data_IF_928358249328
#
_entry.id   IF_928358249328
#
_cell.length_a   1.000
_cell.length_b   1.000
_cell.length_c   1.000
_cell.angle_alpha   90.00
_cell.angle_beta   90.00
_cell.angle_gamma   90.00
#
_symmetry.space_group_name_H-M   'P 1'
#
loop_
_entity.id
_entity.type
_entity.pdbx_description
1 polymer ?
#
# COMPACT_ATOMS: atom_id res chain seq x y z
N UNK A 1 -5.45 -37.54 -65.42
CA UNK A 1 -4.42 -37.06 -64.88
C UNK A 1 -4.49 -35.61 -64.24
N UNK A 2 -3.81 -35.80 -63.31
CA UNK A 2 -3.54 -34.21 -62.61
C UNK A 2 -4.24 -33.56 -62.48
N UNK A 3 -4.76 -32.53 -61.25
CA UNK A 3 -4.47 -31.82 -60.21
C UNK A 3 -4.92 -30.48 -60.38
N UNK A 4 -5.47 -29.26 -60.07
CA UNK A 4 -5.21 -29.21 -58.45
C UNK A 4 -5.98 -28.24 -57.90
N UNK A 5 -6.84 -28.75 -56.72
CA UNK A 5 -8.29 -27.99 -55.90
C UNK A 5 -7.37 -26.85 -55.33
N UNK A 6 -7.63 -25.07 -55.57
CA UNK A 6 -6.39 -23.88 -55.19
C UNK A 6 -8.00 -23.87 -53.59
N UNK A 7 -7.44 -24.03 -52.68
CA UNK A 7 -8.24 -23.40 -51.57
C UNK A 7 -7.74 -21.95 -50.93
N UNK A 8 -8.71 -21.19 -51.26
CA UNK A 8 -8.47 -19.86 -50.65
C UNK A 8 -8.11 -20.08 -49.06
N UNK A 9 -6.93 -20.00 -48.74
CA UNK A 9 -7.55 -19.85 -46.57
C UNK A 9 -7.24 -18.36 -47.07
N UNK A 10 -8.71 -17.79 -46.47
CA UNK A 10 -8.49 -16.14 -46.07
C UNK A 10 -8.10 -16.08 -44.59
N UNK A 11 -7.26 -15.54 -44.08
CA UNK A 11 -6.62 -15.59 -42.93
C UNK A 11 -7.06 -14.07 -42.22
N UNK A 12 -8.66 -14.37 -41.48
CA UNK A 12 -8.76 -13.12 -40.78
C UNK A 12 -7.70 -12.96 -39.91
N UNK A 13 -7.15 -11.85 -39.83
CA UNK A 13 -6.20 -11.70 -38.62
C UNK A 13 -7.23 -10.85 -37.56
N UNK A 14 -7.54 -11.57 -36.86
CA UNK A 14 -7.94 -11.15 -35.80
C UNK A 14 -7.26 -10.05 -35.39
N UNK A 15 -7.94 -8.75 -35.10
CA UNK A 15 -7.52 -7.78 -34.42
C UNK A 15 -7.95 -8.19 -32.91
N UNK A 16 -6.28 -8.31 -31.97
CA UNK A 16 -6.39 -8.82 -30.53
C UNK A 16 -6.65 -7.31 -29.87
N UNK A 17 -7.66 -7.30 -29.63
CA UNK A 17 -8.32 -6.41 -28.84
C UNK A 17 -7.41 -6.35 -27.55
N UNK A 18 -6.36 -5.93 -27.74
CA UNK A 18 -5.21 -5.44 -26.18
C UNK A 18 -6.34 -5.59 -25.27
N UNK A 19 -6.31 -6.04 -24.30
CA UNK A 19 -7.20 -5.71 -23.02
C UNK A 19 -6.15 -4.95 -22.32
N UNK A 20 -6.56 -3.33 -22.49
CA UNK A 20 -5.41 -2.97 -21.27
C UNK A 20 -6.14 -3.50 -19.73
N UNK A 21 -5.33 -4.00 -18.64
CA UNK A 21 -5.54 -4.48 -17.63
C UNK A 21 -6.44 -2.72 -17.00
N UNK A 22 -7.61 -2.95 -16.79
CA UNK A 22 -7.82 -1.68 -15.80
C UNK A 22 -6.72 -1.64 -14.74
N UNK A 23 -6.23 -0.48 -14.55
CA UNK A 23 -5.51 0.17 -13.60
C UNK A 23 -6.24 -0.06 -12.35
N UNK A 24 -5.87 -0.84 -11.63
CA UNK A 24 -6.14 -0.96 -10.15
C UNK A 24 -6.09 0.27 -9.43
N UNK A 25 -7.86 0.83 -8.86
CA UNK A 25 -7.74 1.82 -7.95
C UNK A 25 -6.94 2.42 -7.14
N UNK A 26 -6.68 3.24 -6.70
CA UNK A 26 -5.60 3.94 -5.79
C UNK A 26 -5.73 3.24 -4.11
N UNK A 27 -6.49 2.34 -4.45
CA UNK A 27 -6.74 1.72 -2.93
C UNK A 27 -7.36 0.24 -3.04
N UNK A 28 -7.51 -0.47 -4.36
CA UNK A 28 -7.55 -1.62 -4.70
C UNK A 28 -8.86 -1.97 -5.07
N UNK A 29 -9.30 -2.60 -5.14
CA UNK A 29 -10.75 -3.00 -6.42
C UNK A 29 -11.32 -4.24 -5.43
N UNK A 30 -12.68 -4.48 -5.73
CA UNK A 30 -13.81 -5.26 -5.24
C UNK A 30 -13.64 -6.84 -5.51
N UNK A 31 -13.11 -7.59 -6.42
CA UNK A 31 -12.36 -8.42 -6.77
C UNK A 31 -11.40 -8.92 -6.11
N UNK A 32 -11.38 -10.38 -5.27
CA UNK A 32 -10.07 -10.71 -4.55
C UNK A 32 -9.59 -11.36 -5.98
N UNK A 33 -8.34 -10.75 -6.39
CA UNK A 33 -7.50 -11.92 -7.49
C UNK A 33 -6.63 -12.54 -6.23
N UNK A 34 -6.08 -13.62 -6.98
CA UNK A 34 -5.51 -14.68 -6.51
C UNK A 34 -4.40 -14.60 -5.46
N UNK A 35 -3.51 -13.10 -5.54
CA UNK A 35 -2.74 -12.84 -4.10
C UNK A 35 -3.16 -11.34 -4.15
N UNK A 36 -3.78 -10.62 -3.06
CA UNK A 36 -3.91 -9.13 -2.96
C UNK A 36 -4.03 -9.23 -1.17
N UNK A 37 -3.84 -7.79 -0.83
CA UNK A 37 -4.06 -7.60 0.34
C UNK A 37 -5.07 -6.61 0.68
N UNK A 38 -5.75 -7.72 2.02
CA UNK A 38 -7.32 -6.73 2.29
C UNK A 38 -7.25 -5.89 2.82
N UNK A 39 -7.71 -5.04 2.21
CA UNK A 39 -7.85 -3.20 2.45
C UNK A 39 -9.32 -3.17 3.25
N UNK A 40 -9.09 -2.90 5.03
CA UNK A 40 -10.46 -2.38 5.29
C UNK A 40 -10.44 -0.85 5.95
N UNK A 41 -11.23 0.13 5.47
CA UNK A 41 -11.32 1.12 5.80
C UNK A 41 -12.24 1.73 6.78
N UNK A 42 -11.18 2.35 8.05
CA UNK A 42 -12.31 3.00 8.92
C UNK A 42 -12.49 4.59 9.04
N UNK A 43 -13.29 5.22 9.92
CA UNK A 43 -13.70 6.70 9.88
C UNK A 43 -13.95 6.70 11.69
N UNK A 44 -12.40 7.14 11.64
CA UNK A 44 -11.75 7.80 13.36
C UNK A 44 -13.20 8.33 13.94
N UNK A 45 -13.93 9.18 13.21
CA UNK A 45 -15.13 10.31 13.38
C UNK A 45 -16.06 9.68 14.24
N UNK A 46 -16.85 8.65 13.88
CA UNK A 46 -17.92 8.69 14.33
C UNK A 46 -18.32 6.59 14.14
N UNK A 47 -19.02 6.51 15.06
CA UNK A 47 -19.40 5.08 15.44
C UNK A 47 -20.21 4.64 14.13
N UNK A 48 -20.49 2.80 14.05
CA UNK A 48 -21.48 2.53 13.02
C UNK A 48 -22.83 2.58 12.94
N UNK A 49 -23.04 3.46 13.84
CA UNK A 49 -24.59 4.04 14.03
C UNK A 49 -24.19 5.92 13.45
N UNK A 50 -23.37 6.04 13.10
CA UNK A 50 -23.03 7.17 12.51
C UNK A 50 -23.17 8.43 13.74
N UNK A 51 -22.85 8.05 14.99
CA UNK A 51 -22.85 9.07 15.91
C UNK A 51 -21.29 9.48 16.60
N UNK A 52 -21.01 10.43 16.45
CA UNK A 52 -19.89 11.17 16.79
C UNK A 52 -18.73 10.68 17.91
N UNK A 53 -17.78 9.94 17.72
CA UNK A 53 -16.85 9.74 18.17
C UNK A 53 -16.48 10.92 19.16
N UNK A 54 -16.02 10.86 20.40
CA UNK A 54 -15.60 12.30 21.51
C UNK A 54 -14.11 12.82 20.60
N UNK A 55 -13.77 14.18 20.28
CA UNK A 55 -12.56 14.27 19.65
C UNK A 55 -12.60 14.46 18.53
N UNK A 56 -13.79 13.86 17.90
CA UNK A 56 -13.93 14.07 16.22
C UNK A 56 -12.78 14.39 14.95
N UNK A 57 -11.72 13.39 15.24
CA UNK A 57 -10.72 13.08 14.52
C UNK A 57 -10.02 14.27 15.30
N UNK A 58 -9.46 15.31 15.91
CA UNK A 58 -8.36 15.90 16.61
C UNK A 58 -7.41 14.80 17.46
N UNK A 59 -7.89 13.84 17.87
CA UNK A 59 -7.42 12.86 18.18
C UNK A 59 -6.90 11.66 17.36
N UNK A 60 -6.94 11.80 16.35
CA UNK A 60 -6.92 10.95 14.80
C UNK A 60 -5.35 10.33 14.82
N UNK A 61 -4.16 10.84 15.13
CA UNK A 61 -2.75 10.46 16.15
C UNK A 61 -2.62 9.66 16.85
N UNK A 62 -3.46 10.42 17.92
CA UNK A 62 -3.26 9.18 19.13
C UNK A 62 -4.00 8.02 19.28
N UNK A 63 -5.41 7.79 18.16
CA UNK A 63 -5.76 7.18 17.86
C UNK A 63 -5.46 5.58 17.23
N UNK A 64 -4.39 6.41 16.52
CA UNK A 64 -3.72 5.59 15.54
C UNK A 64 -1.89 5.23 16.21
N UNK A 65 -2.04 5.97 17.55
CA UNK A 65 -0.75 5.72 18.25
C UNK A 65 -1.05 4.00 18.82
N UNK A 66 -2.14 4.14 19.70
CA UNK A 66 -2.52 3.60 20.56
C UNK A 66 -2.88 2.49 20.06
N UNK A 67 -3.36 2.11 18.50
CA UNK A 67 -3.61 1.04 17.68
C UNK A 67 -1.77 0.49 17.11
N UNK A 68 -1.30 1.52 17.22
CA UNK A 68 0.32 0.80 16.74
C UNK A 68 1.05 0.03 17.95
N UNK A 69 0.96 0.67 19.06
CA UNK A 69 1.24 0.24 20.41
C UNK A 69 0.86 -0.96 21.11
N UNK A 70 -0.76 -0.88 20.51
CA UNK A 70 -1.77 -2.39 20.97
C UNK A 70 -0.87 -3.39 20.32
N UNK A 71 -0.38 -3.37 19.43
CA UNK A 71 0.08 -4.51 18.34
C UNK A 71 -0.67 -4.32 17.07
N UNK A 72 -1.67 -3.57 16.83
CA UNK A 72 -2.72 -3.84 16.08
C UNK A 72 -3.78 -4.66 16.06
N UNK A 73 -4.21 -4.62 17.57
CA UNK A 73 -5.19 -5.30 17.77
C UNK A 73 -6.63 -4.49 17.66
N UNK A 74 -7.48 -5.05 16.60
CA UNK A 74 -8.43 -4.40 15.38
C UNK A 74 -9.46 -4.02 16.73
N UNK A 75 -9.67 -5.18 18.07
CA UNK A 75 -10.35 -4.71 18.63
C UNK A 75 -10.90 -3.09 19.48
N UNK A 76 -9.66 -2.33 19.17
CA UNK A 76 -9.47 -0.43 19.40
C UNK A 76 -10.13 0.04 18.74
N UNK A 77 -10.50 -0.61 17.40
CA UNK A 77 -11.45 -0.03 16.39
C UNK A 77 -12.51 -0.49 16.14
N UNK A 78 -12.85 -1.61 16.93
CA UNK A 78 -14.28 -1.59 17.04
C UNK A 78 -15.31 -0.64 17.36
N UNK A 79 -14.80 0.19 18.12
CA UNK A 79 -15.77 1.64 18.30
C UNK A 79 -15.79 2.79 16.95
N UNK A 80 -15.40 2.71 16.28
CA UNK A 80 -15.38 2.97 14.80
C UNK A 80 -16.08 2.55 13.64
N UNK A 81 -16.42 3.47 13.27
CA UNK A 81 -17.27 3.48 11.64
C UNK A 81 -16.07 2.64 11.00
N UNK A 82 -16.57 1.24 10.29
CA UNK A 82 -16.12 0.80 9.54
C UNK A 82 -16.64 0.37 7.68
N UNK A 83 -16.58 0.69 6.83
CA UNK A 83 -16.51 0.00 5.23
C UNK A 83 -17.54 -1.29 5.59
N UNK A 84 -18.41 -1.22 5.50
CA UNK A 84 -19.11 -2.84 5.12
C UNK A 84 -18.40 -3.81 3.75
N UNK A 85 -17.69 -3.69 3.10
CA UNK A 85 -16.77 -4.09 2.20
C UNK A 85 -15.63 -3.91 2.10
N UNK A 86 -14.66 -4.64 1.76
CA UNK A 86 -13.07 -4.57 2.05
C UNK A 86 -12.73 -4.32 0.30
N UNK A 87 -11.84 -3.85 -0.06
CA UNK A 87 -10.89 -4.09 -1.03
C UNK A 87 -9.40 -4.59 -1.55
N UNK A 88 -9.10 -4.54 -2.57
CA UNK A 88 -7.99 -5.58 -2.36
C UNK A 88 -7.22 -5.40 -3.43
N UNK A 89 -5.89 -5.10 -3.14
CA UNK A 89 -4.90 -4.44 -4.08
C UNK A 89 -3.66 -5.15 -3.72
N UNK A 90 -2.49 -4.59 -4.63
CA UNK A 90 -1.64 -5.95 -5.08
C UNK A 90 -0.16 -5.16 -4.09
N UNK A 91 -0.28 -3.82 -4.02
CA UNK A 91 0.21 -2.33 -3.75
C UNK A 91 0.12 -1.36 -3.02
N UNK A 92 0.66 -0.75 -2.56
CA UNK A 92 0.08 1.03 -2.06
C UNK A 92 1.27 1.82 -2.82
N UNK A 93 0.55 2.13 -3.94
CA UNK A 93 0.96 3.36 -4.19
C UNK A 93 0.07 4.19 -5.47
N UNK A 94 -0.63 5.27 -4.46
CA UNK A 94 -2.04 5.84 -4.69
C UNK A 94 -1.81 6.88 -5.54
N UNK A 95 -0.52 7.65 -5.85
CA UNK A 95 -0.12 8.87 -6.77
C UNK A 95 -0.48 10.01 -5.39
N UNK A 96 -0.85 11.09 -6.35
CA UNK A 96 -1.46 12.30 -5.29
C UNK A 96 -2.31 12.37 -5.62
N UNK A 97 -3.83 12.12 -4.79
CA UNK A 97 -5.31 12.27 -5.18
C UNK A 97 -6.14 13.54 -3.96
N UNK A 98 -7.49 13.39 -4.25
CA UNK A 98 -8.21 14.28 -3.36
C UNK A 98 -8.56 12.94 -2.14
N UNK A 99 -8.55 13.32 -0.68
CA UNK A 99 -8.78 12.97 0.32
C UNK A 99 -10.26 12.17 -0.08
N UNK A 100 -10.89 12.82 -0.60
CA UNK A 100 -12.18 11.97 -1.37
C UNK A 100 -12.21 10.65 -1.79
N UNK A 101 -10.91 10.58 -2.65
CA UNK A 101 -11.08 8.77 -3.49
C UNK A 101 -11.28 7.87 -2.06
N UNK A 102 -11.04 8.03 -0.94
CA UNK A 102 -10.77 6.54 -0.36
C UNK A 102 -12.32 6.83 0.29
N UNK A 103 -12.96 7.50 0.78
CA UNK A 103 -14.46 7.09 0.90
C UNK A 103 -15.18 6.68 -0.58
N UNK A 104 -15.08 7.24 -1.53
CA UNK A 104 -15.41 6.61 -2.93
C UNK A 104 -15.20 5.87 -3.29
N UNK A 105 -13.45 5.22 -2.88
CA UNK A 105 -13.26 3.87 -3.27
C UNK A 105 -14.10 2.85 -2.51
N UNK A 106 -14.36 2.74 -1.60
CA UNK A 106 -15.23 1.90 -0.26
C UNK A 106 -16.29 2.36 -0.55
N UNK A 107 -17.12 3.32 -1.00
CA UNK A 107 -18.57 3.72 -1.25
C UNK A 107 -19.17 4.16 -0.25
N UNK A 108 -18.40 4.69 0.72
CA UNK A 108 -18.97 5.28 2.05
C UNK A 108 -18.96 7.04 1.79
N UNK A 109 -18.53 7.46 0.74
CA UNK A 109 -19.03 9.41 0.47
C UNK A 109 -19.91 9.78 0.93
N UNK A 110 -20.87 9.28 0.64
CA UNK A 110 -22.48 9.75 1.27
C UNK A 110 -22.49 9.94 2.78
N UNK A 111 -21.51 9.09 3.86
CA UNK A 111 -21.34 9.56 5.23
C UNK A 111 -20.24 9.29 5.94
N UNK A 112 -19.16 9.31 4.79
CA UNK A 112 -18.04 9.19 5.40
C UNK A 112 -17.17 10.78 4.85
N UNK A 113 -16.76 11.75 5.75
CA UNK A 113 -15.96 13.00 5.36
C UNK A 113 -14.65 12.63 4.57
N UNK A 114 -13.71 13.02 4.01
CA UNK A 114 -12.68 13.19 3.20
C UNK A 114 -11.55 14.08 4.25
N UNK A 115 -12.01 13.28 5.55
CA UNK A 115 -10.19 13.22 6.71
C UNK A 115 -10.84 12.35 7.84
N UNK A 116 -9.65 12.30 8.23
CA UNK A 116 -9.31 11.34 9.66
C UNK A 116 -10.00 10.23 9.35
N UNK A 117 -9.40 9.53 8.18
CA UNK A 117 -9.83 7.86 8.03
C UNK A 117 -8.20 7.18 8.14
N UNK A 118 -8.57 5.73 8.20
CA UNK A 118 -7.40 4.85 8.14
C UNK A 118 -8.06 3.90 7.16
N UNK A 119 -7.33 3.68 6.13
CA UNK A 119 -7.38 1.93 5.50
C UNK A 119 -6.18 0.85 5.94
N UNK A 120 -6.45 -0.22 6.80
CA UNK A 120 -5.76 -1.42 7.48
C UNK A 120 -5.48 -2.43 6.36
N UNK A 121 -4.25 -2.05 5.76
CA UNK A 121 -4.41 -3.56 4.39
C UNK A 121 -3.59 -4.90 5.38
N UNK A 122 -3.78 -5.87 4.92
CA UNK A 122 -3.33 -6.90 5.67
C UNK A 122 -3.14 -8.05 4.57
N UNK A 123 -2.03 -8.79 5.20
CA UNK A 123 -1.77 -9.95 4.31
C UNK A 123 -0.80 -11.03 5.19
N UNK A 124 -1.09 -12.19 4.90
CA UNK A 124 0.47 -12.72 4.49
C UNK A 124 1.32 -13.08 3.86
N UNK A 125 2.60 -12.66 3.60
CA UNK A 125 3.65 -12.54 2.82
C UNK A 125 4.94 -13.46 2.79
N UNK A 126 5.42 -14.04 1.68
CA UNK A 126 7.12 -14.24 2.00
C UNK A 126 7.93 -13.41 0.50
N UNK A 127 8.70 -12.99 0.97
CA UNK A 127 10.04 -12.11 0.35
C UNK A 127 10.05 -13.33 -0.94
N UNK A 128 10.61 -12.45 -1.86
CA UNK A 128 11.08 -13.23 -3.72
C UNK A 128 12.31 -13.84 -3.22
N UNK A 129 12.94 -13.96 -2.08
CA UNK A 129 14.08 -14.67 -1.82
C UNK A 129 14.72 -14.12 -0.52
N UNK A 130 15.50 -15.65 0.22
CA UNK A 130 15.87 -14.91 1.58
C UNK A 130 17.11 -13.75 1.23
N UNK A 131 16.61 -13.16 2.68
CA UNK A 131 17.76 -11.91 3.04
C UNK A 131 17.52 -10.83 3.66
N UNK A 132 17.81 -9.86 3.83
CA UNK A 132 17.65 -8.71 5.54
C UNK A 132 16.77 -7.72 4.13
N UNK A 133 16.19 -7.05 4.44
CA UNK A 133 14.81 -6.51 4.06
C UNK A 133 14.72 -5.13 4.72
N UNK A 134 14.43 -4.01 4.22
CA UNK A 134 13.80 -2.92 5.14
C UNK A 134 13.10 -2.53 3.62
N UNK A 135 11.54 -2.03 4.96
CA UNK A 135 10.63 -0.79 3.75
C UNK A 135 11.17 -0.02 4.09
N UNK A 136 10.31 1.06 2.88
CA UNK A 136 10.84 2.29 2.23
C UNK A 136 9.50 2.91 1.91
N UNK A 137 9.06 4.03 2.86
CA UNK A 137 7.58 4.71 2.48
C UNK A 137 7.67 5.70 2.95
N UNK A 138 6.59 6.28 2.31
CA UNK A 138 5.99 7.96 3.03
C UNK A 138 4.35 8.07 2.60
N UNK A 139 3.49 8.74 3.53
CA UNK A 139 2.36 9.13 3.13
C UNK A 139 2.32 10.77 3.35
N UNK A 140 1.45 11.12 3.13
CA UNK A 140 0.73 12.45 3.27
C UNK A 140 -0.20 12.55 3.90
N UNK A 141 -0.81 11.56 4.87
CA UNK A 141 -0.53 12.35 6.14
C UNK A 141 0.10 11.11 6.75
N UNK A 142 0.24 9.69 6.74
CA UNK A 142 -0.08 8.68 7.71
C UNK A 142 0.65 7.29 7.11
N UNK A 143 1.34 7.05 7.39
CA UNK A 143 1.96 5.39 7.04
C UNK A 143 2.82 4.65 7.91
N UNK A 144 2.04 3.79 8.51
CA UNK A 144 3.30 2.81 9.34
C UNK A 144 2.95 1.00 8.48
N UNK A 145 4.12 0.57 8.75
CA UNK A 145 4.47 -0.74 8.06
C UNK A 145 4.77 -1.85 9.82
N UNK A 146 4.19 -3.10 9.69
CA UNK A 146 4.67 -3.71 10.37
C UNK A 146 4.41 -5.33 10.12
N UNK A 147 5.28 -5.76 11.06
CA UNK A 147 5.92 -7.50 10.42
C UNK A 147 5.39 -8.29 11.74
N UNK A 148 4.88 -9.05 11.53
CA UNK A 148 4.59 -10.33 13.02
C UNK A 148 3.90 -9.21 13.93
N UNK A 149 3.09 -8.34 13.40
CA UNK A 149 2.25 -7.45 15.05
C UNK A 149 3.49 -6.37 14.90
N UNK A 150 5.24 -6.27 14.35
CA UNK A 150 6.18 -5.36 15.48
C UNK A 150 6.14 -4.25 14.54
N UNK A 151 6.29 -2.95 14.30
CA UNK A 151 5.83 -1.69 13.47
C UNK A 151 7.56 -1.77 13.37
N UNK A 152 7.77 -1.81 11.88
CA UNK A 152 9.07 -1.27 11.47
C UNK A 152 9.22 -0.38 10.60
N UNK A 153 8.23 0.53 9.97
CA UNK A 153 8.66 1.99 9.85
C UNK A 153 7.06 2.69 9.71
N UNK A 154 7.35 3.99 10.21
CA UNK A 154 6.58 4.81 10.20
C UNK A 154 6.56 5.98 9.14
N UNK A 155 6.38 6.09 8.21
CA UNK A 155 6.52 6.97 6.85
C UNK A 155 5.61 8.28 6.64
N UNK A 156 4.77 8.87 7.77
CA UNK A 156 4.15 9.66 8.26
C UNK A 156 4.73 11.37 6.94
N UNK A 157 3.43 11.89 7.19
CA UNK A 157 4.42 13.78 7.04
C UNK A 157 4.44 14.03 8.00
N UNK A 158 5.46 14.70 8.76
CA UNK A 158 6.05 15.55 9.94
C UNK A 158 5.43 15.96 10.86
N UNK A 159 3.61 16.59 10.40
CA UNK A 159 2.87 16.87 10.74
C UNK A 159 1.78 15.96 12.12
N UNK A 160 2.40 14.43 11.48
CA UNK A 160 1.48 13.40 11.73
C UNK A 160 2.52 12.53 12.79
N UNK A 161 2.70 12.34 14.39
CA UNK A 161 3.29 11.75 15.06
C UNK A 161 2.55 10.92 15.76
N UNK A 162 3.63 9.97 16.40
CA UNK A 162 3.71 8.71 17.47
C UNK A 162 4.27 8.41 18.45
N UNK A 163 3.93 9.83 19.56
CA UNK A 163 4.74 9.60 21.17
C UNK A 163 4.74 8.53 21.71
N UNK A 164 3.57 7.64 21.73
CA UNK A 164 3.28 6.44 22.49
C UNK A 164 4.27 5.26 22.38
N UNK A 165 3.80 5.14 21.03
CA UNK A 165 5.12 4.06 20.01
C UNK A 165 6.56 4.63 19.97
N UNK A 166 7.16 5.60 20.23
CA UNK A 166 8.15 6.08 20.01
C UNK A 166 9.22 5.58 19.29
N UNK A 167 8.58 5.50 18.14
CA UNK A 167 9.47 4.79 17.17
C UNK A 167 10.19 6.05 16.15
N UNK A 168 11.40 5.70 15.72
CA UNK A 168 12.48 6.38 15.39
C UNK A 168 12.96 5.71 13.97
N UNK A 169 13.19 6.58 13.03
CA UNK A 169 14.03 5.93 12.38
C UNK A 169 15.60 5.59 12.29
N UNK A 170 15.91 4.28 11.60
CA UNK A 170 17.55 4.45 11.63
C UNK A 170 18.28 5.85 11.89
N UNK A 171 19.48 5.80 12.34
CA UNK A 171 20.05 6.78 12.36
C UNK A 171 21.35 7.30 11.05
N UNK A 172 21.02 5.90 9.69
CA UNK A 172 21.51 6.39 8.87
C UNK A 172 20.41 6.35 7.88
N UNK A 173 19.75 7.50 7.52
CA UNK A 173 18.49 8.33 6.82
C UNK A 173 18.65 7.34 5.51
N UNK A 174 19.67 6.35 5.30
CA UNK A 174 19.76 6.15 3.39
C UNK A 174 20.14 6.75 2.46
N UNK A 175 20.08 6.27 1.44
CA UNK A 175 20.28 7.19 0.22
C UNK A 175 18.80 8.06 -0.29
N UNK A 176 18.87 9.25 -1.17
CA UNK A 176 17.35 9.82 -1.63
C UNK A 176 16.80 8.69 -2.60
N UNK A 177 15.50 8.51 -1.75
CA UNK A 177 14.23 7.92 -3.20
C UNK A 177 13.57 8.65 -3.78
N UNK A 178 13.89 7.99 -5.41
CA UNK A 178 12.92 8.78 -6.56
C UNK A 178 12.01 8.85 -6.58
N UNK A 179 11.32 8.29 -5.95
CA UNK A 179 10.02 8.08 -5.72
C UNK A 179 8.86 9.12 -4.92
N UNK A 180 9.78 9.48 -3.68
CA UNK A 180 9.56 11.24 -2.79
C UNK A 180 10.60 11.41 -1.91
N UNK A 181 11.00 12.52 -2.17
CA UNK A 181 12.37 12.99 -1.43
C UNK A 181 11.35 12.98 -0.05
N UNK A 182 10.91 13.24 0.86
CA UNK A 182 10.42 12.50 2.00
C UNK A 182 10.30 11.20 2.48
N UNK A 183 10.54 10.22 1.22
CA UNK A 183 10.69 8.44 2.21
C UNK A 183 11.31 8.25 3.10
N UNK A 184 11.19 7.32 4.08
CA UNK A 184 11.42 7.23 5.76
C UNK A 184 11.76 5.72 5.10
N UNK A 185 13.00 5.37 5.59
CA UNK A 185 13.63 3.98 5.90
C UNK A 185 13.48 3.37 7.17
N UNK A 186 12.99 2.46 6.86
CA UNK A 186 12.63 1.59 7.89
C UNK A 186 14.09 0.75 8.67
N UNK A 187 12.90 -0.37 10.02
CA UNK A 187 14.18 -1.18 10.45
C UNK A 187 14.61 -2.41 9.38
N UNK A 188 15.87 -3.01 9.42
CA UNK A 188 16.26 -4.14 8.97
C UNK A 188 15.16 -5.04 9.21
N UNK A 189 14.63 -6.43 8.56
CA UNK A 189 14.35 -7.51 8.58
C UNK A 189 14.62 -8.42 8.35
N UNK A 190 14.86 -9.62 9.02
CA UNK A 190 15.66 -11.14 8.11
C UNK A 190 14.16 -12.15 8.33
N UNK A 191 14.04 -11.52 6.84
CA UNK A 191 12.89 -12.77 5.83
C UNK A 191 13.51 -14.00 5.01
N UNK A 192 12.55 -15.23 4.83
CA UNK A 192 13.14 -16.22 4.26
C UNK A 192 11.59 -16.25 3.52
N UNK A 193 11.89 -16.90 2.23
CA UNK A 193 11.10 -16.95 1.17
C UNK A 193 10.04 -17.87 1.72
N UNK A 194 11.00 -19.35 2.41
CA UNK A 194 9.69 -20.54 2.69
C UNK A 194 8.61 -20.06 4.12
N UNK A 195 9.43 -18.75 4.72
CA UNK A 195 8.82 -18.33 5.59
C UNK A 195 7.90 -17.25 5.79
N UNK A 196 6.90 -17.19 5.36
CA UNK A 196 5.57 -15.65 5.18
C UNK A 196 5.63 -15.07 6.42
N UNK A 197 5.43 -14.05 6.85
CA UNK A 197 5.06 -13.22 7.48
C UNK A 197 3.56 -12.74 7.38
N UNK A 198 3.09 -12.18 8.91
CA UNK A 198 2.21 -11.12 8.80
C UNK A 198 2.51 -9.74 8.42
N UNK A 199 1.96 -8.88 7.77
CA UNK A 199 2.06 -7.90 7.14
C UNK A 199 1.16 -6.88 7.48
N UNK A 200 1.24 -5.92 8.25
CA UNK A 200 0.12 -5.17 8.45
C UNK A 200 0.85 -3.65 7.90
N UNK A 201 -0.15 -2.93 6.88
CA UNK A 201 -0.02 -1.45 6.35
C UNK A 201 -1.09 -0.45 6.34
N UNK A 202 -1.04 0.24 7.51
CA UNK A 202 -1.39 1.42 7.90
C UNK A 202 -1.71 2.67 6.81
N UNK A 203 -2.33 2.87 6.01
CA UNK A 203 -2.37 4.45 5.46
C UNK A 203 -3.39 4.90 5.79
N UNK A 204 -3.67 6.58 5.88
CA UNK A 204 -4.78 7.64 6.22
C UNK A 204 -4.41 9.20 6.17
N UNK A 205 -5.25 9.61 6.50
CA UNK A 205 -5.72 10.87 5.70
C UNK A 205 -6.21 12.06 7.15
N UNK A 206 -5.29 13.34 7.40
CA UNK A 206 -5.81 14.36 8.13
C UNK A 206 -4.66 15.83 7.57
N UNK A 207 -6.13 16.69 7.56
CA UNK A 207 -7.09 16.92 8.05
C UNK A 207 -7.88 16.83 7.17
N UNK A 208 -7.72 16.76 5.99
CA UNK A 208 -8.41 16.84 5.00
C UNK A 208 -7.39 17.32 3.43
N UNK A 209 -8.28 17.31 2.17
CA UNK A 209 -6.87 17.83 1.04
C UNK A 209 -6.63 16.87 0.18
N UNK A 210 -5.37 16.73 0.31
CA UNK A 210 -4.06 16.06 -0.78
C UNK A 210 -3.78 14.56 -0.58
N UNK A 211 -4.28 13.77 -0.83
CA UNK A 211 -3.54 12.38 0.11
C UNK A 211 -2.78 11.76 -1.25
N UNK A 212 -1.51 11.38 -0.65
CA UNK A 212 -0.83 10.21 -1.13
C UNK A 212 0.18 9.54 -0.21
N UNK A 213 0.55 7.95 -0.95
CA UNK A 213 1.19 6.85 -0.21
C UNK A 213 1.83 6.41 -1.15
N UNK A 214 2.81 5.97 -1.05
CA UNK A 214 3.90 4.93 -1.59
C UNK A 214 4.49 3.96 -0.57
N UNK A 215 4.35 2.73 -0.71
CA UNK A 215 4.88 2.05 -0.27
C UNK A 215 6.65 0.73 -1.03
N UNK A 216 7.88 1.07 -0.58
CA UNK A 216 8.71 0.63 -1.66
C UNK A 216 9.54 -0.54 -0.59
N UNK A 217 10.41 -1.43 -0.99
CA UNK A 217 11.30 -2.40 -0.27
C UNK A 217 12.91 -1.80 -0.64
N UNK A 218 13.70 -2.40 0.30
CA UNK A 218 15.06 -2.36 -0.18
C UNK A 218 15.86 -3.50 0.88
N UNK A 219 16.35 -4.34 -0.47
CA UNK A 219 17.02 -5.55 0.33
C UNK A 219 18.74 -5.38 0.49
N UNK A 220 19.30 -5.78 1.52
CA UNK A 220 20.55 -5.29 2.02
C UNK A 220 21.61 -5.90 0.91
N UNK A 221 22.31 -4.93 0.37
CA UNK A 221 23.73 -5.69 -0.30
C UNK A 221 23.17 -5.76 -1.74
N UNK A 222 22.55 -5.43 -2.66
CA UNK A 222 21.91 -4.87 -3.67
C UNK A 222 21.88 -3.90 -4.03
N UNK A 223 22.43 -3.52 -5.37
CA UNK A 223 22.51 -2.60 -6.33
C UNK A 223 21.44 -1.99 -7.25
N UNK A 224 21.15 -0.97 -6.36
CA UNK A 224 19.59 -0.21 -7.91
C UNK A 224 20.08 0.84 -8.43
N UNK A 225 19.60 1.23 -9.62
CA UNK A 225 19.30 2.11 -10.42
C UNK A 225 19.45 3.46 -9.98
N UNK A 226 20.09 4.40 -10.58
CA UNK A 226 19.58 5.88 -9.76
C UNK A 226 19.24 6.60 -10.66
N UNK A 227 18.35 7.64 -10.87
CA UNK A 227 18.11 8.28 -11.77
C UNK A 227 18.77 9.13 -12.08
N UNK A 228 18.51 10.28 -13.28
CA UNK A 228 19.22 11.53 -13.89
C UNK A 228 19.83 12.43 -12.62
N UNK A 229 19.28 12.15 -11.25
CA UNK A 229 19.84 13.26 -10.11
C UNK A 229 20.28 12.44 -9.43
N UNK A 230 20.92 11.48 -9.57
CA UNK A 230 21.69 10.31 -8.00
C UNK A 230 20.43 9.99 -7.57
N UNK A 231 19.19 10.09 -7.27
CA UNK A 231 18.65 9.16 -6.48
C UNK A 231 17.90 8.40 -6.95
N UNK A 232 17.99 7.27 -5.63
CA UNK A 232 17.80 5.65 -6.03
C UNK A 232 16.39 5.38 -6.32
N UNK A 233 16.69 4.39 -7.23
CA UNK A 233 14.84 3.74 -7.68
C UNK A 233 15.06 2.25 -7.29
N UNK A 234 14.26 2.49 -6.27
CA UNK A 234 14.32 1.32 -5.28
C UNK A 234 12.50 0.46 -5.84
N UNK A 235 12.61 -0.90 -5.76
CA UNK A 235 11.34 -1.43 -6.00
C UNK A 235 10.23 -1.10 -5.42
N UNK A 236 8.49 -1.22 -6.05
CA UNK A 236 7.26 -1.38 -5.52
C UNK A 236 6.99 -2.33 -4.60
N UNK A 237 6.62 -2.31 -4.01
CA UNK A 237 6.64 -3.74 -2.21
C UNK A 237 5.06 -3.81 -3.31
N UNK A 238 5.05 -5.04 -4.22
CA UNK A 238 3.78 -5.84 -4.99
C UNK A 238 4.00 -7.63 -4.39
N UNK A 239 2.40 -7.32 -4.27
CA UNK A 239 1.87 -8.67 -4.26
C UNK A 239 1.66 -9.93 -5.10
N UNK A 240 1.46 -8.72 -6.23
CA UNK A 240 1.22 -9.33 -7.66
C UNK A 240 2.13 -8.98 -8.51
N UNK A 241 2.58 -9.45 -9.64
CA UNK A 241 3.44 -8.99 -10.84
C UNK A 241 2.16 -7.96 -11.47
N UNK A 242 2.35 -6.57 -11.22
CA UNK A 242 1.89 -4.91 -11.82
C UNK A 242 2.83 -4.49 -12.32
N UNK A 243 3.10 -3.83 -13.51
CA UNK A 243 3.49 -2.68 -14.11
C UNK A 243 3.02 -1.51 -14.18
N UNK A 244 3.53 -0.32 -14.01
CA UNK A 244 3.09 0.55 -14.41
C UNK A 244 4.14 1.61 -14.91
N UNK A 245 3.95 2.36 -15.86
CA UNK A 245 4.67 3.60 -16.70
C UNK A 245 5.35 4.60 -15.44
N UNK A 246 5.58 4.39 -14.80
CA UNK A 246 6.38 4.85 -13.89
C UNK A 246 8.03 4.47 -13.09
N UNK A 247 8.77 6.15 -13.68
CA UNK A 247 10.29 5.43 -13.64
C UNK A 247 10.43 6.10 -12.56
N UNK A 248 10.00 6.51 -11.01
CA UNK A 248 10.29 6.70 -10.19
C UNK A 248 10.74 5.45 -8.93
N UNK A 249 10.06 4.79 -9.29
CA UNK A 249 10.62 3.13 -8.59
C UNK A 249 10.04 1.52 -9.39
N UNK A 250 10.87 0.92 -9.19
CA UNK A 250 11.02 -0.65 -9.95
C UNK A 250 9.28 -1.16 -9.90
N UNK A 251 8.94 -1.59 -11.59
CA UNK A 251 7.51 -2.43 -11.14
C UNK A 251 8.22 -3.95 -11.87
N UNK A 252 9.22 -3.97 -12.19
CA UNK A 252 9.82 -5.51 -12.61
C UNK A 252 10.40 -6.87 -11.94
N UNK A 253 10.65 -6.38 -10.73
CA UNK A 253 11.24 -7.46 -10.06
C UNK A 253 10.08 -8.31 -9.73
N UNK A 254 10.54 -9.29 -8.95
CA UNK A 254 9.27 -10.38 -8.58
C UNK A 254 9.00 -10.17 -7.38
N UNK A 255 7.18 -9.89 -7.38
CA UNK A 255 6.62 -9.57 -6.43
C UNK A 255 6.76 -10.71 -4.69
N UNK A 256 6.53 -10.23 -3.90
CA UNK A 256 6.06 -10.92 -3.08
C UNK A 256 5.31 -11.51 -2.95
N UNK A 257 5.30 -13.53 -2.61
CA UNK A 257 3.93 -14.40 -2.46
C UNK A 257 3.04 -13.69 -1.67
N UNK A 258 1.97 -13.32 -1.88
CA UNK A 258 0.54 -13.61 -0.84
C UNK A 258 0.20 -15.09 -0.47
N UNK A 259 0.28 -15.51 0.74
CA UNK A 259 -0.26 -16.83 1.03
C UNK A 259 -1.93 -16.57 1.30
N UNK A 260 -2.63 -17.41 0.50
CA UNK A 260 -3.91 -17.84 1.61
C UNK A 260 -4.43 -18.30 2.73
#
# INVERSE_FOLDING_TARGET
MSSSLFLSLALSLGVACSARAEEPGAFGRTDRGTAALVGIFYDLKQTQQRTPVPGEGRDYAKCIDEFLVGGLDETLFNRFFRAGLPLYTTQVATGRLSAEAAPKAFGVEGVVKPRNWVVHYKGQVAPPGDGVYRFVGIADDMMAVAVNRRVVLVGNHPATKFPLLAWTPAADPGPKAAAHTGAIYGDWVELRESQPVDIDILVGERPGGVFNAVLLYQKKGETYPLNNKGEIILPLFQVAPFTMSETRFLTDRPAWRCVE
#
